data_IF_332313101031
#
_entry.id   IF_332313101031
#
_cell.length_a   1.000
_cell.length_b   1.000
_cell.length_c   1.000
_cell.angle_alpha   90.00
_cell.angle_beta   90.00
_cell.angle_gamma   90.00
#
_symmetry.space_group_name_H-M   'P 1'
#
loop_
_entity.id
_entity.type
_entity.pdbx_description
1 polymer ?
#
# COMPACT_ATOMS: atom_id res chain seq x y z
N UNK A 1 -36.61 61.35 -46.53
CA UNK A 1 -36.65 60.08 -45.87
C UNK A 1 -35.76 59.70 -44.96
N UNK A 2 -36.32 60.31 -43.75
CA UNK A 2 -35.39 59.97 -42.83
C UNK A 2 -34.78 58.96 -42.24
N UNK A 3 -33.49 58.77 -41.74
CA UNK A 3 -32.72 57.81 -41.00
C UNK A 3 -33.20 57.72 -39.52
N UNK A 4 -33.27 56.05 -39.06
CA UNK A 4 -33.75 56.24 -37.41
C UNK A 4 -32.51 56.05 -37.05
N UNK A 5 -32.01 57.29 -36.54
CA UNK A 5 -30.85 57.47 -34.90
C UNK A 5 -31.78 56.76 -33.85
N UNK A 6 -31.09 55.31 -33.46
CA UNK A 6 -31.55 55.04 -32.38
C UNK A 6 -30.29 54.92 -31.04
N UNK A 7 -30.38 56.06 -30.29
CA UNK A 7 -29.37 56.22 -29.46
C UNK A 7 -29.15 55.20 -28.32
N UNK A 8 -28.06 54.97 -27.97
CA UNK A 8 -27.76 54.14 -27.00
C UNK A 8 -28.09 55.23 -25.17
N UNK A 9 -28.61 53.84 -25.02
CA UNK A 9 -28.93 54.43 -23.72
C UNK A 9 -27.44 54.13 -22.39
N UNK A 10 -27.09 55.67 -21.77
CA UNK A 10 -26.14 55.71 -21.06
C UNK A 10 -26.28 54.62 -19.67
N UNK A 11 -24.62 54.44 -19.79
CA UNK A 11 -24.54 53.65 -18.60
C UNK A 11 -25.38 54.06 -16.99
N UNK A 12 -25.74 52.84 -16.60
CA UNK A 12 -26.31 52.74 -15.37
C UNK A 12 -25.61 52.06 -14.36
N UNK A 13 -24.22 52.81 -13.80
CA UNK A 13 -23.48 52.32 -12.73
C UNK A 13 -24.56 51.52 -12.16
N UNK A 14 -24.18 50.10 -11.82
CA UNK A 14 -24.85 49.64 -11.13
C UNK A 14 -23.82 49.22 -10.20
N UNK A 15 -23.64 50.54 -9.17
CA UNK A 15 -22.98 49.82 -7.44
C UNK A 15 -23.46 48.28 -7.08
N UNK A 16 -22.74 47.63 -7.91
CA UNK A 16 -22.69 46.42 -7.01
C UNK A 16 -21.86 46.81 -5.99
N UNK A 17 -22.37 46.63 -4.43
CA UNK A 17 -21.70 46.26 -3.60
C UNK A 17 -20.70 45.03 -3.95
N UNK A 18 -19.59 45.12 -3.81
CA UNK A 18 -18.47 43.74 -3.67
C UNK A 18 -18.94 43.62 -2.03
N UNK A 19 -19.80 42.07 -2.26
CA UNK A 19 -19.98 41.34 -0.74
C UNK A 19 -18.18 40.99 -0.68
N UNK A 20 -17.36 41.66 0.15
CA UNK A 20 -16.22 41.10 0.22
C UNK A 20 -16.43 39.46 0.30
N UNK A 21 -15.95 38.74 -0.34
CA UNK A 21 -16.10 37.26 0.10
C UNK A 21 -14.97 36.77 0.93
N UNK A 22 -15.03 36.89 2.23
CA UNK A 22 -14.41 36.58 3.39
C UNK A 22 -13.75 35.25 3.03
N UNK A 23 -12.19 35.45 2.40
CA UNK A 23 -11.24 34.40 2.27
C UNK A 23 -11.03 33.67 2.97
N UNK A 24 -12.12 32.48 3.67
CA UNK A 24 -11.41 31.83 4.22
C UNK A 24 -10.15 30.76 3.89
N UNK A 25 -9.28 30.63 5.17
CA UNK A 25 -8.37 30.11 4.43
C UNK A 25 -8.86 28.76 4.87
N UNK A 26 -8.64 28.16 3.68
CA UNK A 26 -8.98 26.60 3.50
C UNK A 26 -7.61 25.41 3.67
N UNK A 27 -6.98 25.96 4.63
CA UNK A 27 -6.38 25.55 5.99
C UNK A 27 -7.09 24.62 7.25
N UNK A 28 -7.73 23.86 6.77
CA UNK A 28 -8.52 22.65 7.60
C UNK A 28 -7.10 22.39 8.48
N UNK A 29 -7.25 22.99 9.82
CA UNK A 29 -6.42 22.36 10.53
C UNK A 29 -6.27 20.67 10.88
N UNK A 30 -5.49 20.08 10.05
CA UNK A 30 -5.37 18.88 10.06
C UNK A 30 -4.59 18.95 11.77
N UNK A 31 -5.48 18.45 12.93
CA UNK A 31 -4.94 18.35 14.24
C UNK A 31 -4.17 17.48 13.57
N UNK A 32 -2.54 17.88 13.66
CA UNK A 32 -1.55 17.22 13.80
C UNK A 32 -1.92 16.47 15.38
N UNK A 33 -2.27 14.99 15.00
CA UNK A 33 -1.61 13.95 16.03
C UNK A 33 -0.81 14.34 16.03
N UNK A 34 -0.26 14.44 17.10
CA UNK A 34 1.63 14.34 17.66
C UNK A 34 1.71 12.98 17.99
N UNK A 35 2.07 12.36 17.36
CA UNK A 35 2.80 11.09 17.46
C UNK A 35 3.48 11.12 18.90
N UNK A 36 3.24 11.15 20.05
CA UNK A 36 3.97 10.80 21.24
C UNK A 36 4.93 9.60 21.27
N UNK A 37 6.09 9.31 21.44
CA UNK A 37 7.11 8.55 21.27
C UNK A 37 6.61 7.38 21.99
N UNK A 38 6.92 6.15 22.28
CA UNK A 38 6.49 4.60 23.23
C UNK A 38 7.04 5.16 24.62
N UNK A 39 6.00 4.94 25.63
CA UNK A 39 6.58 4.98 26.87
C UNK A 39 7.34 3.78 27.64
N UNK A 40 8.29 3.68 28.55
CA UNK A 40 8.70 2.78 28.84
C UNK A 40 7.86 2.03 29.68
N UNK A 41 6.72 2.36 30.15
CA UNK A 41 5.69 1.45 31.19
C UNK A 41 4.83 0.89 29.91
N UNK A 42 4.52 -0.37 30.35
CA UNK A 42 3.43 -1.60 29.44
C UNK A 42 4.73 -1.91 28.35
N UNK A 43 5.92 -1.58 27.84
CA UNK A 43 6.96 -2.29 27.01
C UNK A 43 6.47 -3.64 26.73
N UNK A 44 5.49 -4.41 25.49
CA UNK A 44 5.38 -5.84 25.55
C UNK A 44 6.58 -6.56 24.84
N UNK A 45 7.57 -7.15 25.01
CA UNK A 45 8.47 -8.14 24.31
C UNK A 45 7.74 -8.79 23.37
N UNK A 46 7.79 -8.58 21.79
CA UNK A 46 7.69 -9.16 21.11
C UNK A 46 8.19 -9.47 19.69
N UNK A 47 8.23 -10.54 18.94
CA UNK A 47 9.30 -10.76 17.91
C UNK A 47 8.62 -9.97 16.76
N UNK A 48 9.71 -10.30 15.77
CA UNK A 48 9.47 -9.32 14.47
C UNK A 48 8.20 -10.31 13.74
N UNK A 49 8.58 -11.40 13.94
CA UNK A 49 7.20 -12.23 13.28
C UNK A 49 5.42 -12.23 14.00
N UNK A 50 6.16 -12.00 15.73
CA UNK A 50 4.44 -11.97 15.74
C UNK A 50 3.83 -10.44 15.73
N UNK A 51 5.02 -9.12 15.33
CA UNK A 51 4.95 -8.10 15.16
C UNK A 51 3.88 -8.15 13.65
N UNK A 52 4.47 -8.62 12.58
CA UNK A 52 3.67 -8.58 11.32
C UNK A 52 2.99 -9.49 11.51
N UNK A 53 2.48 -10.39 12.18
CA UNK A 53 1.45 -11.39 12.34
C UNK A 53 -0.13 -10.38 12.97
N UNK A 54 0.15 -9.29 13.78
CA UNK A 54 -0.32 -8.33 14.70
C UNK A 54 -0.76 -7.61 13.60
N UNK A 55 0.08 -6.90 13.21
CA UNK A 55 -0.34 -5.82 12.16
C UNK A 55 -1.07 -6.48 11.35
N UNK A 56 -0.91 -7.99 10.16
CA UNK A 56 -1.91 -8.05 9.47
C UNK A 56 -2.95 -8.56 9.93
N UNK A 57 -3.23 -9.16 11.30
CA UNK A 57 -4.81 -9.07 11.76
C UNK A 57 -5.06 -7.69 12.06
N UNK A 58 -4.71 -6.58 12.81
CA UNK A 58 -5.35 -5.54 12.51
C UNK A 58 -6.01 -4.93 11.35
N UNK A 59 -5.26 -5.05 10.33
CA UNK A 59 -5.71 -4.52 9.48
C UNK A 59 -6.48 -5.58 8.31
N UNK A 60 -6.40 -6.95 8.45
CA UNK A 60 -7.78 -7.48 8.32
C UNK A 60 -9.24 -7.43 9.07
N UNK A 61 -8.86 -7.31 10.46
CA UNK A 61 -9.92 -6.58 10.93
C UNK A 61 -10.76 -5.30 10.55
N UNK A 62 -9.86 -4.44 10.35
CA UNK A 62 -9.55 -2.77 10.23
C UNK A 62 -10.34 -2.75 8.93
N UNK A 63 -10.57 -3.55 7.85
CA UNK A 63 -10.71 -3.31 6.59
C UNK A 63 -11.25 -4.59 6.05
N UNK A 64 -12.47 -4.54 5.38
CA UNK A 64 -12.87 -5.86 4.70
C UNK A 64 -12.76 -5.96 3.15
N UNK A 65 -11.74 -4.84 2.56
CA UNK A 65 -11.21 -5.20 1.11
C UNK A 65 -9.80 -5.60 1.23
N UNK A 66 -9.22 -5.74 2.53
CA UNK A 66 -7.79 -6.43 2.88
C UNK A 66 -7.85 -7.73 2.86
N UNK A 67 -7.27 -8.29 2.03
CA UNK A 67 -6.96 -9.97 2.04
C UNK A 67 -5.08 -10.59 1.77
N UNK A 68 -5.19 -11.60 2.21
CA UNK A 68 -3.79 -11.98 1.79
C UNK A 68 -3.57 -13.11 1.03
N UNK A 69 -2.91 -13.27 -0.17
CA UNK A 69 -2.69 -14.21 -1.11
C UNK A 69 -0.74 -14.68 -1.51
N UNK A 70 -0.87 -15.86 -1.74
CA UNK A 70 0.58 -16.16 -1.35
C UNK A 70 0.33 -17.67 -1.06
N UNK A 71 1.85 -18.34 -1.76
CA UNK A 71 2.49 -19.71 -1.15
C UNK A 71 2.39 -19.96 0.39
N UNK A 72 1.53 -20.77 0.49
CA UNK A 72 1.45 -21.87 2.01
C UNK A 72 1.28 -20.46 2.92
N UNK A 73 0.37 -19.61 2.67
CA UNK A 73 -0.20 -18.03 3.70
C UNK A 73 -1.03 -19.22 4.52
N UNK A 74 -2.14 -19.69 4.75
CA UNK A 74 -3.73 -20.21 4.81
C UNK A 74 -3.41 -21.55 5.95
N UNK A 75 -3.38 -22.46 5.08
CA UNK A 75 -3.16 -23.71 5.38
C UNK A 75 -2.13 -24.57 6.14
N UNK A 76 -1.11 -23.68 6.26
CA UNK A 76 0.81 -23.99 6.53
C UNK A 76 0.74 -23.20 7.52
N UNK A 77 -0.05 -22.49 7.69
CA UNK A 77 0.42 -20.83 8.55
C UNK A 77 1.51 -19.88 8.19
N UNK A 78 1.87 -19.83 6.59
CA UNK A 78 2.80 -19.47 6.49
C UNK A 78 4.00 -19.89 6.16
N UNK A 79 5.17 -19.87 5.82
CA UNK A 79 6.48 -20.68 5.45
C UNK A 79 7.00 -20.26 6.42
N UNK A 80 7.01 -19.02 7.23
CA UNK A 80 8.07 -18.62 8.18
C UNK A 80 7.00 -18.19 9.42
N UNK A 81 5.58 -18.55 9.77
CA UNK A 81 4.74 -18.50 10.52
C UNK A 81 4.46 -17.23 10.88
N UNK A 82 4.59 -16.32 9.88
CA UNK A 82 4.19 -14.69 10.18
C UNK A 82 2.75 -14.82 9.85
N UNK A 83 1.97 -15.41 8.78
CA UNK A 83 0.22 -15.59 8.55
C UNK A 83 -0.27 -16.72 10.08
N UNK A 84 0.54 -17.58 10.84
CA UNK A 84 -0.08 -18.28 11.67
C UNK A 84 -1.27 -17.80 12.36
N UNK A 85 -2.49 -18.44 12.27
CA UNK A 85 -4.00 -18.28 12.88
C UNK A 85 -4.99 -17.66 12.06
N UNK A 86 -4.31 -16.56 11.10
CA UNK A 86 -5.37 -15.97 10.34
C UNK A 86 -5.95 -16.67 9.52
N UNK A 87 -6.19 -17.48 9.08
CA UNK A 87 -7.26 -18.57 7.88
C UNK A 87 -8.07 -18.83 9.38
N UNK A 88 -7.55 -19.33 10.55
CA UNK A 88 -8.81 -19.52 11.34
C UNK A 88 -9.60 -18.69 11.85
N UNK A 89 -9.43 -17.41 11.86
CA UNK A 89 -9.63 -15.76 12.00
C UNK A 89 -10.47 -15.54 11.27
N UNK A 90 -10.40 -15.40 9.90
CA UNK A 90 -10.53 -14.53 8.91
C UNK A 90 -11.09 -15.10 7.63
N UNK A 91 -11.17 -16.68 7.43
CA UNK A 91 -11.64 -17.69 6.33
C UNK A 91 -11.14 -17.64 5.37
N UNK A 92 -11.44 -18.29 4.35
CA UNK A 92 -10.76 -18.60 3.44
C UNK A 92 -11.00 -17.44 2.28
N UNK A 93 -12.29 -16.70 2.13
CA UNK A 93 -12.28 -15.59 1.80
C UNK A 93 -10.92 -14.31 1.66
N UNK A 94 -10.08 -14.19 2.30
CA UNK A 94 -9.42 -13.45 3.21
C UNK A 94 -8.15 -13.70 3.31
N UNK A 95 -7.84 -15.41 3.76
CA UNK A 95 -6.36 -15.61 4.13
C UNK A 95 -6.63 -16.67 2.65
N UNK A 96 -5.25 -16.88 1.28
CA UNK A 96 -5.54 -16.94 0.16
C UNK A 96 -4.28 -18.22 0.45
N UNK A 97 -4.61 -19.37 -0.27
CA UNK A 97 -3.38 -20.21 -0.54
C UNK A 97 -3.30 -20.23 -2.14
N UNK A 98 -2.33 -19.95 -2.95
CA UNK A 98 -2.08 -19.79 -4.26
C UNK A 98 -1.05 -21.19 -4.70
N UNK A 99 -1.21 -21.14 -6.15
CA UNK A 99 -0.68 -22.26 -6.90
C UNK A 99 1.44 -21.87 -6.92
N UNK A 100 1.71 -22.15 -7.26
CA UNK A 100 3.35 -21.66 -7.46
C UNK A 100 3.36 -21.36 -8.71
N UNK A 101 3.23 -19.73 -9.21
CA UNK A 101 2.89 -19.39 -9.73
C UNK A 101 3.32 -17.62 -9.75
N UNK A 102 3.84 -17.10 -9.27
CA UNK A 102 3.87 -15.93 -8.41
C UNK A 102 3.86 -14.93 -9.98
N UNK A 103 3.87 -14.71 -10.81
CA UNK A 103 3.41 -13.80 -12.08
C UNK A 103 1.91 -13.94 -12.17
N UNK A 104 1.46 -15.30 -11.88
CA UNK A 104 -0.49 -15.60 -11.69
C UNK A 104 -0.79 -14.74 -10.79
N UNK A 105 -0.37 -14.97 -9.66
CA UNK A 105 -0.79 -14.95 -8.40
C UNK A 105 -0.60 -13.02 -8.02
N UNK A 106 0.78 -12.64 -8.40
CA UNK A 106 0.73 -11.00 -8.74
C UNK A 106 0.07 -10.43 -9.70
N UNK A 107 -0.21 -10.94 -10.55
CA UNK A 107 -1.02 -10.79 -12.04
C UNK A 107 -2.72 -10.13 -11.16
N UNK A 108 -2.81 -11.37 -10.71
CA UNK A 108 -4.20 -11.46 -9.77
C UNK A 108 -4.58 -10.50 -8.70
N UNK A 109 -3.28 -10.35 -7.92
CA UNK A 109 -3.37 -9.33 -6.77
C UNK A 109 -3.19 -7.68 -7.54
N UNK A 110 -2.63 -7.55 -8.26
CA UNK A 110 -2.55 -6.65 -9.00
C UNK A 110 -4.24 -5.61 -10.10
N UNK A 111 -4.47 -7.24 -10.86
CA UNK A 111 -6.14 -7.00 -10.68
C UNK A 111 -6.91 -6.79 -9.56
N UNK A 112 -7.06 -7.41 -8.27
CA UNK A 112 -7.85 -6.99 -7.36
C UNK A 112 -7.77 -5.89 -6.51
N UNK A 113 -6.54 -5.09 -7.03
CA UNK A 113 -6.34 -3.98 -6.04
C UNK A 113 -6.46 -2.60 -7.30
N UNK A 114 -6.53 -2.97 -8.55
CA UNK A 114 -6.86 -1.41 -9.79
C UNK A 114 -9.12 -1.91 -9.45
N UNK A 115 -8.81 -2.88 -9.31
CA UNK A 115 -10.90 -3.37 -8.90
C UNK A 115 -11.11 -2.69 -7.48
N UNK A 116 -10.61 -1.94 -6.86
CA UNK A 116 -10.57 -1.69 -5.46
C UNK A 116 -10.40 -2.58 -4.44
N UNK A 117 -9.90 -3.38 -4.41
CA UNK A 117 -9.30 -4.37 -3.29
C UNK A 117 -7.88 -3.76 -2.63
N UNK A 118 -7.36 -4.27 -1.39
CA UNK A 118 -6.24 -3.64 -0.64
C UNK A 118 -5.78 -5.32 -0.33
N UNK A 119 -4.84 -5.88 -1.51
CA UNK A 119 -4.29 -7.06 -1.59
C UNK A 119 -2.99 -7.15 -0.71
N UNK A 120 -3.06 -7.85 -0.01
CA UNK A 120 -1.20 -8.17 0.16
C UNK A 120 -0.58 -9.57 0.16
N UNK A 121 -0.02 -9.28 -1.10
CA UNK A 121 0.66 -10.11 -2.45
C UNK A 121 1.89 -10.73 -1.54
N UNK A 122 1.76 -12.24 -1.01
CA UNK A 122 3.37 -12.55 -0.30
C UNK A 122 3.89 -13.21 -1.10
N UNK A 123 5.28 -13.01 -1.42
CA UNK A 123 6.28 -14.10 -1.54
C UNK A 123 7.09 -14.93 -1.05
N UNK A 124 7.20 -16.36 -0.78
CA UNK A 124 7.95 -17.41 0.13
C UNK A 124 9.36 -16.69 -0.02
N UNK A 125 10.00 -16.15 -0.92
CA UNK A 125 11.34 -15.36 -0.58
C UNK A 125 11.38 -14.16 -1.63
N UNK A 126 11.78 -13.30 -2.01
CA UNK A 126 11.48 -11.93 -2.99
C UNK A 126 12.79 -12.37 -3.69
N UNK A 127 13.86 -13.55 -3.60
CA UNK A 127 14.19 -14.13 -5.00
C UNK A 127 13.18 -14.74 -5.77
N UNK A 128 12.02 -15.33 -5.70
CA UNK A 128 10.69 -15.98 -6.07
C UNK A 128 10.09 -14.93 -6.90
N UNK A 129 10.10 -13.32 -6.33
CA UNK A 129 9.57 -12.35 -6.72
C UNK A 129 9.82 -11.91 -8.76
N UNK A 130 11.40 -12.44 -8.93
CA UNK A 130 11.69 -12.32 -9.79
C UNK A 130 10.78 -12.66 -10.79
N UNK A 131 10.45 -13.66 -10.42
CA UNK A 131 9.14 -14.22 -11.15
C UNK A 131 8.19 -13.10 -11.83
N UNK A 132 7.73 -12.49 -11.25
CA UNK A 132 6.50 -11.98 -11.27
C UNK A 132 6.90 -10.25 -11.30
N UNK A 133 8.61 -9.71 -11.38
CA UNK A 133 8.93 -8.76 -11.43
C UNK A 133 7.67 -7.63 -12.84
N UNK A 134 8.01 -8.36 -13.49
CA UNK A 134 6.62 -7.50 -14.71
C UNK A 134 5.54 -6.88 -14.15
N UNK A 135 4.73 -7.62 -13.43
CA UNK A 135 3.45 -7.83 -12.67
C UNK A 135 3.70 -6.21 -11.42
N UNK A 136 4.92 -5.90 -11.00
CA UNK A 136 5.07 -5.26 -9.81
C UNK A 136 5.69 -4.13 -10.57
N UNK A 137 6.08 -4.66 -11.80
CA UNK A 137 6.77 -3.24 -12.18
C UNK A 137 6.20 -2.41 -13.04
N UNK A 138 5.43 -3.15 -14.20
CA UNK A 138 4.81 -2.47 -15.62
C UNK A 138 3.43 -2.91 -15.28
N UNK A 139 2.78 -3.40 -14.39
CA UNK A 139 0.91 -3.29 -14.04
C UNK A 139 0.89 -2.61 -12.56
N UNK A 140 1.81 -2.59 -11.77
CA UNK A 140 1.64 -1.90 -10.66
C UNK A 140 2.00 -0.42 -10.57
N UNK A 141 3.52 -0.47 -10.24
CA UNK A 141 3.79 0.69 -10.39
C UNK A 141 3.78 1.98 -11.24
N UNK A 142 3.63 1.42 -12.55
CA UNK A 142 3.41 2.77 -13.34
C UNK A 142 2.32 2.92 -13.74
N UNK A 143 0.98 2.23 -12.82
CA UNK A 143 -0.40 2.28 -13.51
C UNK A 143 -0.60 4.05 -13.10
N UNK A 144 -0.20 4.60 -12.06
CA UNK A 144 -1.06 5.74 -11.49
C UNK A 144 -0.36 6.53 -12.40
N UNK A 145 0.82 6.72 -12.87
CA UNK A 145 1.26 7.74 -14.25
C UNK A 145 0.68 7.34 -14.96
N UNK A 146 0.91 6.53 -15.55
CA UNK A 146 0.07 5.83 -17.42
C UNK A 146 -1.64 6.44 -17.70
N UNK A 147 -2.22 6.24 -16.27
CA UNK A 147 -3.22 6.93 -15.97
C UNK A 147 -4.20 8.11 -15.72
N UNK A 148 -2.70 9.29 -15.90
CA UNK A 148 -2.93 10.27 -15.21
C UNK A 148 -3.34 10.56 -13.79
N UNK A 149 -3.03 9.89 -13.01
CA UNK A 149 -3.75 10.04 -11.75
C UNK A 149 -5.19 9.35 -11.43
N UNK A 150 -5.86 9.07 -12.47
CA UNK A 150 -6.74 8.01 -12.55
C UNK A 150 -6.99 6.96 -11.60
N UNK A 151 -5.79 5.89 -11.66
CA UNK A 151 -6.44 4.50 -11.29
C UNK A 151 -5.16 4.69 -10.39
N UNK A 152 -5.45 4.46 -8.90
CA UNK A 152 -4.52 3.80 -7.78
C UNK A 152 -4.35 2.34 -7.92
N UNK A 153 -3.29 1.78 -7.50
CA UNK A 153 -2.64 0.30 -7.32
C UNK A 153 -2.59 0.48 -5.43
N UNK A 154 -3.75 0.15 -4.68
CA UNK A 154 -3.53 -0.13 -3.36
C UNK A 154 -2.63 -1.75 -3.55
N UNK A 155 -1.86 -1.91 -3.02
CA UNK A 155 -1.02 -3.82 -3.17
C UNK A 155 0.59 -3.31 -2.26
N UNK A 156 0.20 -4.30 -1.54
CA UNK A 156 1.32 -4.72 -0.81
C UNK A 156 1.94 -5.84 -0.78
N UNK A 157 3.43 -5.92 -1.49
CA UNK A 157 4.10 -6.96 -1.74
C UNK A 157 4.88 -6.84 -0.40
N UNK A 158 4.86 -8.70 0.37
CA UNK A 158 6.07 -8.61 1.05
C UNK A 158 6.46 -10.24 1.32
N UNK A 159 7.54 -10.22 2.12
CA UNK A 159 8.30 -11.16 2.27
C UNK A 159 9.78 -11.54 2.68
N UNK A 160 10.82 -12.25 2.90
CA UNK A 160 11.79 -12.32 3.11
C UNK A 160 13.17 -11.75 1.96
N UNK A 161 13.54 -11.01 2.28
CA UNK A 161 14.65 -10.58 1.39
C UNK A 161 16.08 -10.93 1.80
N UNK A 162 17.21 -10.65 0.56
CA UNK A 162 18.86 -11.06 1.84
C UNK A 162 19.05 -11.79 2.07
N UNK A 163 20.15 -12.37 2.90
CA UNK A 163 20.55 -13.33 3.10
C UNK A 163 19.63 -14.45 4.35
N UNK A 164 20.21 -15.48 4.19
CA UNK A 164 19.79 -16.53 5.34
C UNK A 164 21.04 -17.70 5.90
N UNK A 165 21.01 -18.26 6.73
CA UNK A 165 21.58 -19.33 6.98
C UNK A 165 21.72 -20.18 5.91
N UNK A 166 23.02 -20.73 5.10
CA UNK A 166 22.80 -22.32 4.73
C UNK A 166 22.22 -22.20 3.39
N UNK A 167 21.32 -21.30 2.73
CA UNK A 167 20.28 -21.37 1.60
C UNK A 167 20.77 -21.20 0.44
N UNK A 168 22.39 -20.94 0.25
CA UNK A 168 22.89 -20.78 -0.94
C UNK A 168 23.00 -19.67 -2.10
N UNK A 169 23.22 -19.86 -2.94
CA UNK A 169 22.95 -18.36 -4.16
C UNK A 169 21.74 -18.05 -4.47
N UNK A 170 20.71 -18.87 -4.36
CA UNK A 170 19.53 -18.61 -5.46
C UNK A 170 18.06 -17.97 -4.24
N UNK A 171 18.91 -18.25 -2.92
CA UNK A 171 17.83 -17.96 -1.97
C UNK A 171 18.70 -16.76 -1.12
N UNK A 172 19.59 -16.30 -1.66
CA UNK A 172 20.42 -14.86 -0.91
C UNK A 172 20.43 -13.50 -1.28
N UNK A 173 19.99 -13.38 -2.09
CA UNK A 173 19.90 -12.11 -2.99
C UNK A 173 19.29 -10.80 -1.99
N UNK A 174 19.42 -9.79 -2.49
CA UNK A 174 18.96 -8.46 -1.68
C UNK A 174 18.95 -7.79 -2.95
N UNK A 175 17.41 -7.10 -2.91
CA UNK A 175 16.47 -6.52 -4.10
C UNK A 175 16.39 -5.35 -3.75
N UNK A 176 16.51 -4.44 -2.50
CA UNK A 176 16.60 -3.17 -1.98
C UNK A 176 17.05 -2.70 -3.18
N UNK A 177 17.66 -2.49 -3.42
CA UNK A 177 18.52 -2.03 -4.54
C UNK A 177 17.44 -1.52 -6.33
N UNK A 178 17.23 -3.05 -6.32
CA UNK A 178 16.00 -3.06 -7.79
C UNK A 178 14.79 -2.35 -7.49
N UNK A 179 14.12 -2.64 -6.53
CA UNK A 179 12.95 -2.24 -6.73
C UNK A 179 13.15 -0.62 -6.20
N UNK A 180 14.25 0.05 -5.50
CA UNK A 180 14.31 1.22 -4.97
C UNK A 180 14.39 2.37 -6.09
N UNK A 181 14.89 1.24 -7.22
CA UNK A 181 15.29 2.29 -8.24
C UNK A 181 14.07 2.30 -9.19
N UNK A 182 13.13 1.78 -8.87
CA UNK A 182 11.71 1.75 -9.88
C UNK A 182 10.92 3.21 -9.04
N UNK A 183 10.43 3.96 -10.37
CA UNK A 183 9.54 5.14 -9.97
C UNK A 183 8.47 4.79 -9.73
N UNK A 184 7.33 4.92 -8.88
CA UNK A 184 5.86 4.61 -8.76
C UNK A 184 5.86 3.64 -7.76
N UNK A 185 7.38 2.90 -7.67
CA UNK A 185 7.27 2.11 -6.06
C UNK A 185 7.47 2.68 -4.95
N UNK A 186 6.86 2.36 -3.68
CA UNK A 186 8.08 2.94 -2.69
C UNK A 186 8.25 1.34 -1.53
N UNK A 187 9.22 1.57 -1.36
CA UNK A 187 10.29 -0.04 -1.05
C UNK A 187 10.47 0.87 0.92
N UNK A 188 10.16 -0.51 1.38
CA UNK A 188 10.43 -0.34 3.04
C UNK A 188 11.22 -1.57 2.90
N UNK A 189 12.39 -1.18 4.40
CA UNK A 189 13.12 -2.73 5.06
C UNK A 189 12.88 -2.41 5.97
N UNK A 190 11.99 -2.98 7.16
CA UNK A 190 11.95 -2.95 8.53
C UNK A 190 13.45 -3.39 9.41
N UNK A 191 13.65 -3.21 10.76
CA UNK A 191 14.70 -4.05 11.61
C UNK A 191 13.96 -4.27 12.58
N UNK A 192 13.26 -3.79 13.12
CA UNK A 192 12.46 -3.94 14.78
C UNK A 192 11.53 -3.79 14.45
N UNK A 193 11.09 -5.04 15.45
CA UNK A 193 9.43 -5.10 15.87
C UNK A 193 8.51 -4.22 15.84
N UNK A 194 8.43 -3.04 15.86
CA UNK A 194 7.94 -1.66 15.96
C UNK A 194 8.11 -1.26 14.27
N UNK A 195 9.48 -1.22 14.20
CA UNK A 195 9.76 -1.08 12.58
C UNK A 195 8.21 -1.63 11.57
N UNK A 196 8.45 -3.37 11.58
CA UNK A 196 7.64 -3.76 11.16
C UNK A 196 6.40 -4.13 11.46
N UNK A 197 5.68 -3.88 12.43
CA UNK A 197 4.40 -3.27 12.65
C UNK A 197 3.84 -2.28 11.87
N UNK A 198 4.43 -1.16 12.20
CA UNK A 198 4.35 -0.10 12.07
C UNK A 198 4.31 0.31 10.75
N UNK A 199 5.61 0.06 9.90
CA UNK A 199 5.97 -0.12 8.17
C UNK A 199 4.44 -1.04 7.80
N UNK A 200 4.66 -1.70 7.87
CA UNK A 200 3.92 -2.67 7.35
C UNK A 200 1.98 -2.33 7.31
N UNK A 201 1.71 -1.84 8.59
CA UNK A 201 0.50 -1.21 8.55
C UNK A 201 0.31 -0.34 7.70
N UNK A 202 1.36 0.99 7.43
CA UNK A 202 1.35 1.81 6.83
C UNK A 202 1.47 2.23 5.24
N UNK A 203 2.36 0.79 4.96
CA UNK A 203 2.14 -0.11 3.60
C UNK A 203 0.74 -0.62 3.56
N UNK A 204 0.01 -1.04 4.03
CA UNK A 204 -0.97 -1.69 3.67
C UNK A 204 -2.39 -0.56 3.61
N UNK A 205 -2.17 0.65 4.56
CA UNK A 205 -2.93 1.56 4.09
C UNK A 205 -2.94 2.72 3.10
N UNK A 206 -1.43 2.83 2.38
CA UNK A 206 -0.97 3.67 1.03
C UNK A 206 -1.94 3.25 0.32
N UNK A 207 -2.43 4.12 -0.43
CA UNK A 207 -2.86 3.93 -2.13
C UNK A 207 -1.82 3.30 -3.15
N UNK A 208 -0.97 3.13 -2.78
CA UNK A 208 0.36 3.03 -3.88
C UNK A 208 0.66 1.94 -3.90
N UNK A 209 1.10 0.88 -4.96
CA UNK A 209 2.23 -0.04 -4.81
C UNK A 209 3.26 0.09 -3.42
N UNK A 210 3.64 -0.68 -2.46
CA UNK A 210 4.50 -0.98 -1.82
C UNK A 210 5.48 -2.08 -1.58
N UNK A 211 6.21 -2.16 -1.17
CA UNK A 211 7.37 -3.29 -1.28
C UNK A 211 7.99 -3.55 0.33
N UNK A 212 7.52 -4.44 0.97
CA UNK A 212 8.09 -4.94 2.36
C UNK A 212 8.96 -5.72 2.09
N UNK A 213 10.58 -5.86 2.30
CA UNK A 213 11.33 -6.44 2.32
C UNK A 213 11.71 -6.94 3.64
N UNK A 214 10.97 -7.43 4.09
CA UNK A 214 11.45 -8.42 5.15
C UNK A 214 12.75 -9.12 5.69
N UNK A 215 13.13 -9.82 6.91
CA UNK A 215 14.37 -10.45 7.09
C UNK A 215 14.19 -11.43 7.72
N UNK A 216 14.33 -12.97 6.56
CA UNK A 216 14.39 -14.33 7.36
C UNK A 216 15.03 -14.11 9.30
#
# INVERSE_FOLDING_TARGET
MAAPRLFRPASRVLSSRLTSASLRPAFAQSALRARGYATEDGVKQVTVRDALNEALAEELEGNQKTFILGEEVAQYNGAYKVTRGLLDRFGPKRVIDTPITEAGFTGLAVGAALAGLHPICEFMTFNFAMQSIDQIINSAAKTHYMSGGIQPCNITFRGPNGFAAGVAAQHSQDYSAWYGSIPGLKVVSPWSSEDAKGLLKAAIRDPNPVVVLENE
#
